data_IF_803104933166
#
_entry.id   IF_803104933166
#
_cell.length_a   1.000
_cell.length_b   1.000
_cell.length_c   1.000
_cell.angle_alpha   90.00
_cell.angle_beta   90.00
_cell.angle_gamma   90.00
#
_symmetry.space_group_name_H-M   'P 1'
#
loop_
_entity.id
_entity.type
_entity.pdbx_description
1 polymer ?
#
# COMPACT_ATOMS: atom_id res chain seq x y z
N UNK A 1 -9.73 17.42 -11.02
CA UNK A 1 -9.04 16.60 -10.27
C UNK A 1 -9.05 15.21 -11.62
N UNK A 2 -8.08 14.99 -12.21
CA UNK A 2 -8.00 13.94 -13.20
C UNK A 2 -7.53 12.25 -12.30
N UNK A 3 -8.46 11.76 -12.37
CA UNK A 3 -8.08 10.34 -12.18
C UNK A 3 -7.07 10.00 -12.86
N UNK A 4 -5.44 9.19 -12.22
CA UNK A 4 -4.83 8.57 -12.98
C UNK A 4 -5.30 7.26 -13.59
N UNK A 5 -5.47 7.21 -15.16
CA UNK A 5 -5.82 6.25 -15.55
C UNK A 5 -4.61 5.05 -14.91
N UNK A 6 -5.64 3.84 -14.69
CA UNK A 6 -4.11 2.86 -14.24
C UNK A 6 -3.58 2.26 -15.53
N UNK A 7 -2.10 2.43 -14.87
CA UNK A 7 -1.00 1.89 -15.69
C UNK A 7 -1.57 0.06 -16.66
N UNK A 8 -1.48 0.16 -17.52
CA UNK A 8 -1.56 -0.85 -18.53
C UNK A 8 -0.80 -1.89 -17.97
N UNK A 9 -1.09 -2.95 -17.37
CA UNK A 9 -0.17 -4.35 -17.52
C UNK A 9 0.21 -4.07 -16.21
N UNK A 10 -0.21 -3.18 -14.76
CA UNK A 10 0.47 -3.19 -13.35
C UNK A 10 -1.11 -3.46 -12.66
N UNK A 11 -0.70 -4.32 -12.01
CA UNK A 11 -1.80 -4.51 -10.73
C UNK A 11 -1.59 -4.24 -9.60
N UNK A 12 -2.37 -3.90 -8.69
CA UNK A 12 -2.13 -3.22 -7.32
C UNK A 12 -2.73 -4.02 -6.26
N UNK A 13 -2.08 -4.70 -5.14
CA UNK A 13 -2.39 -4.97 -3.99
C UNK A 13 -2.16 -4.30 -2.65
N UNK A 14 -3.48 -3.85 -2.04
CA UNK A 14 -3.00 -2.80 -1.36
C UNK A 14 -4.15 -3.18 0.47
N UNK A 15 -3.54 -3.29 1.00
CA UNK A 15 -4.40 -2.70 2.78
C UNK A 15 -3.97 -1.43 3.65
N UNK A 16 -4.29 -1.62 4.52
CA UNK A 16 -4.87 -0.47 5.36
C UNK A 16 -4.58 -0.91 7.09
N UNK A 17 -4.32 0.06 7.77
CA UNK A 17 -3.74 -0.31 9.16
C UNK A 17 -3.98 0.79 9.60
N UNK A 18 -4.18 1.34 11.00
CA UNK A 18 -3.92 2.16 12.00
C UNK A 18 -2.77 2.30 12.98
N UNK A 19 -2.82 3.17 13.84
CA UNK A 19 -1.23 3.45 14.53
C UNK A 19 -0.24 3.86 13.40
N UNK A 20 0.80 4.04 14.33
CA UNK A 20 2.58 4.70 13.99
C UNK A 20 2.96 3.70 13.33
N UNK A 21 4.21 4.37 12.49
CA UNK A 21 4.80 3.40 10.95
C UNK A 21 5.40 2.19 11.38
N UNK A 22 5.76 1.97 13.10
CA UNK A 22 6.48 0.64 13.65
C UNK A 22 4.68 -0.12 13.36
N UNK A 23 3.81 0.34 13.86
CA UNK A 23 2.38 -0.42 13.57
C UNK A 23 2.33 -1.11 12.32
N UNK A 24 2.97 -0.43 11.26
CA UNK A 24 2.49 -0.75 9.69
C UNK A 24 3.58 -2.16 9.59
N UNK A 25 4.82 -1.34 9.95
CA UNK A 25 6.07 -3.11 9.69
C UNK A 25 5.04 -4.33 10.60
N UNK A 26 4.97 -4.37 11.74
CA UNK A 26 4.48 -5.47 12.43
C UNK A 26 3.10 -5.98 11.54
N UNK A 27 2.42 -5.35 10.85
CA UNK A 27 1.04 -5.74 10.48
C UNK A 27 1.49 -6.00 9.15
N UNK A 28 2.31 -5.37 8.11
CA UNK A 28 2.97 -5.84 6.94
C UNK A 28 4.10 -7.33 6.83
N UNK A 29 4.32 -7.41 8.06
CA UNK A 29 4.86 -9.02 8.67
C UNK A 29 4.02 -10.34 9.04
N UNK A 30 2.91 -9.81 9.12
CA UNK A 30 1.34 -10.49 9.62
C UNK A 30 0.81 -11.06 7.98
N UNK A 31 0.54 -9.34 7.48
CA UNK A 31 -0.20 -9.86 6.11
C UNK A 31 0.55 -11.10 5.01
N UNK A 32 2.17 -10.79 4.76
CA UNK A 32 2.66 -11.65 4.18
C UNK A 32 2.87 -12.95 4.66
N UNK A 33 2.11 -13.40 5.40
CA UNK A 33 1.90 -14.88 5.67
C UNK A 33 -0.03 -14.98 5.47
N UNK A 34 -0.75 -13.79 5.11
CA UNK A 34 -2.22 -14.28 4.89
C UNK A 34 -1.98 -14.59 3.61
N UNK A 35 -3.58 -15.49 3.10
CA UNK A 35 -3.34 -15.18 1.74
C UNK A 35 -4.80 -14.49 0.97
N UNK A 36 -4.69 -14.16 0.01
CA UNK A 36 -5.55 -13.61 -0.89
C UNK A 36 -6.77 -12.98 -0.52
N UNK A 37 -8.03 -12.43 -0.19
CA UNK A 37 -9.14 -13.03 -0.08
C UNK A 37 -9.77 -13.87 -1.56
N UNK A 38 -9.06 -13.03 -2.54
CA UNK A 38 -9.68 -13.15 -4.28
C UNK A 38 -8.72 -14.58 -4.75
N UNK A 39 -7.68 -14.33 -4.27
CA UNK A 39 -6.65 -15.60 -5.07
C UNK A 39 -6.05 -16.18 -3.67
N UNK A 40 -6.24 -17.38 -3.06
CA UNK A 40 -6.01 -18.19 -1.25
C UNK A 40 -4.83 -18.87 -1.58
N UNK A 41 -4.26 -18.96 -3.09
CA UNK A 41 -2.94 -19.50 -3.69
C UNK A 41 -1.86 -18.91 -3.64
N UNK A 42 -2.13 -17.19 -3.52
CA UNK A 42 -0.94 -16.62 -3.41
C UNK A 42 -1.07 -15.45 -2.28
N UNK A 43 -0.07 -15.54 -1.44
CA UNK A 43 -0.01 -14.96 -0.34
C UNK A 43 0.41 -13.03 -0.21
N UNK A 44 -0.37 -12.48 0.48
CA UNK A 44 -0.56 -10.79 0.77
C UNK A 44 0.33 -9.84 0.12
N UNK A 45 1.32 -9.42 -0.60
CA UNK A 45 2.35 -8.72 -0.63
C UNK A 45 3.61 -9.42 -0.92
N UNK A 46 3.41 -10.39 -1.62
CA UNK A 46 4.44 -11.55 -2.17
C UNK A 46 5.29 -11.42 -2.90
N UNK A 47 6.66 -11.45 -2.32
CA UNK A 47 7.81 -11.13 -2.99
C UNK A 47 8.41 -9.82 -2.45
N UNK A 48 7.52 -8.59 -1.91
CA UNK A 48 8.27 -7.67 -1.17
C UNK A 48 8.67 -8.52 0.44
N UNK A 49 9.86 -7.66 0.59
CA UNK A 49 10.64 -7.53 1.84
C UNK A 49 10.10 -6.97 2.89
N UNK A 50 10.22 -5.28 2.76
CA UNK A 50 10.01 -4.59 3.87
C UNK A 50 8.77 -3.47 3.33
N UNK A 51 8.25 -2.79 4.33
CA UNK A 51 7.33 -1.84 3.72
C UNK A 51 8.24 -0.22 4.52
N UNK A 52 7.82 0.67 3.42
CA UNK A 52 8.79 2.06 3.27
C UNK A 52 7.78 3.07 3.60
N UNK A 53 7.52 4.32 4.23
CA UNK A 53 6.78 5.39 4.07
C UNK A 53 7.10 6.08 2.69
N UNK A 54 5.70 6.37 2.05
CA UNK A 54 6.13 6.78 0.30
C UNK A 54 6.94 8.45 0.89
N UNK A 55 6.60 8.97 1.82
CA UNK A 55 6.99 10.24 2.19
C UNK A 55 7.01 10.53 4.02
N UNK A 56 7.11 12.15 3.83
CA UNK A 56 6.58 12.39 5.74
C UNK A 56 5.21 13.42 5.11
N UNK A 57 4.97 13.73 3.96
CA UNK A 57 3.18 13.90 3.43
C UNK A 57 2.21 12.98 4.39
N UNK A 58 1.24 14.07 4.97
CA UNK A 58 0.10 13.19 5.42
C UNK A 58 -0.97 14.05 4.72
N UNK A 59 -1.94 12.65 4.04
CA UNK A 59 -2.83 13.09 3.34
C UNK A 59 -4.28 13.36 4.10
N UNK A 60 -5.43 14.23 3.27
CA UNK A 60 -6.27 14.52 4.41
C UNK A 60 -7.28 13.31 4.39
N UNK A 61 -7.14 12.67 3.22
CA UNK A 61 -8.20 11.22 3.10
C UNK A 61 -7.35 10.40 1.83
N UNK A 62 -8.09 9.46 1.79
CA UNK A 62 -7.60 7.97 1.69
C UNK A 62 -7.42 8.10 -0.13
N UNK A 63 -8.20 8.56 -0.63
CA UNK A 63 -7.96 8.76 -2.03
C UNK A 63 -6.87 9.39 -3.30
N UNK A 64 -6.41 10.47 -2.51
CA UNK A 64 -4.76 11.25 -2.80
C UNK A 64 -3.83 10.65 -2.46
N UNK A 65 -3.89 9.79 -0.99
CA UNK A 65 -2.83 9.37 -0.74
C UNK A 65 -2.76 7.81 -1.69
N UNK A 66 -3.86 7.08 -1.86
CA UNK A 66 -3.97 6.00 -2.78
C UNK A 66 -3.17 6.24 -4.34
N UNK A 67 -3.42 7.73 -4.84
CA UNK A 67 -3.02 7.88 -6.14
C UNK A 67 -1.71 8.39 -5.80
N UNK A 68 -1.42 8.71 -5.14
CA UNK A 68 -0.06 8.67 -4.47
C UNK A 68 1.35 8.05 -4.76
N UNK A 69 0.40 6.44 -4.21
CA UNK A 69 0.98 5.43 -4.29
C UNK A 69 1.09 4.47 -5.44
N UNK A 70 -0.26 4.76 -5.84
CA UNK A 70 -0.23 4.27 -7.51
C UNK A 70 0.96 4.85 -8.39
N UNK A 71 1.74 6.02 -8.19
CA UNK A 71 2.44 6.89 -8.97
C UNK A 71 3.68 5.95 -8.68
N UNK A 72 3.66 5.87 -7.56
CA UNK A 72 5.04 5.77 -7.42
C UNK A 72 5.45 4.26 -6.90
N UNK A 73 5.01 3.34 -6.75
CA UNK A 73 4.57 2.02 -6.73
C UNK A 73 5.37 1.43 -7.88
N UNK A 74 6.45 0.76 -8.23
CA UNK A 74 6.65 -0.02 -9.55
C UNK A 74 6.81 -1.66 -9.67
N UNK A 75 6.31 -2.39 -10.37
CA UNK A 75 6.34 -3.91 -10.24
C UNK A 75 7.75 -4.54 -9.48
N UNK A 76 9.11 -3.87 -10.02
CA UNK A 76 10.15 -4.24 -9.69
C UNK A 76 10.63 -3.49 -8.28
N UNK A 77 9.90 -2.98 -7.58
CA UNK A 77 10.28 -2.54 -6.30
C UNK A 77 10.28 -4.04 -4.97
N UNK A 78 11.45 -4.37 -4.41
CA UNK A 78 11.72 -5.28 -3.27
C UNK A 78 10.43 -4.93 -2.05
N UNK A 79 9.54 -4.09 -2.21
CA UNK A 79 9.55 -3.08 -0.86
C UNK A 79 7.86 -2.62 -1.32
N UNK A 80 7.24 -2.18 -0.18
CA UNK A 80 5.91 -2.17 -0.47
C UNK A 80 5.86 -0.23 0.03
N UNK A 81 5.09 0.54 -0.13
CA UNK A 81 5.19 1.84 0.01
C UNK A 81 3.63 2.44 0.52
N UNK A 82 3.87 3.09 2.43
CA UNK A 82 2.75 3.07 3.11
C UNK A 82 3.05 4.56 3.24
N UNK A 83 1.39 5.39 2.23
CA UNK A 83 1.47 6.60 3.15
C UNK A 83 0.10 7.12 4.14
N UNK A 84 0.62 7.64 4.53
CA UNK A 84 0.11 8.17 6.06
C UNK A 84 -1.20 9.23 5.80
N UNK A 85 -2.24 8.85 6.27
CA UNK A 85 -4.12 9.48 6.03
C UNK A 85 -4.24 9.80 7.46
N UNK A 86 -4.87 11.10 7.34
CA UNK A 86 -5.21 11.54 8.69
C UNK A 86 -6.96 11.77 8.18
N UNK A 87 -7.89 11.07 8.36
CA UNK A 87 -9.44 11.27 7.68
C UNK A 87 -10.21 11.05 9.27
N UNK A 88 -10.84 12.47 9.58
CA UNK A 88 -12.12 12.37 10.55
C UNK A 88 -11.43 12.41 11.71
N UNK A 89 -10.25 12.73 11.85
CA UNK A 89 -9.54 12.49 13.11
C UNK A 89 -8.78 10.97 13.82
N UNK A 90 -8.80 10.03 12.39
CA UNK A 90 -7.97 8.88 12.36
C UNK A 90 -6.98 9.02 11.67
N UNK A 91 -6.05 7.91 12.62
CA UNK A 91 -4.78 8.52 11.52
C UNK A 91 -4.85 6.64 11.30
N UNK A 92 -4.34 6.99 9.97
CA UNK A 92 -4.16 5.33 9.10
C UNK A 92 -3.04 5.38 8.18
N UNK A 93 -2.63 4.47 7.93
CA UNK A 93 -2.10 4.24 6.37
C UNK A 93 -1.98 3.07 5.51
N UNK A 94 -2.16 3.74 4.58
CA UNK A 94 -2.68 3.00 3.11
C UNK A 94 -1.12 2.36 3.22
N UNK A 95 -1.15 0.78 2.80
CA UNK A 95 0.27 0.10 1.94
C UNK A 95 -0.15 -0.17 0.88
N UNK A 96 0.96 -0.22 0.12
CA UNK A 96 0.54 -0.78 -1.53
C UNK A 96 1.73 -0.95 -2.17
N UNK A 97 1.44 -2.49 -3.23
CA UNK A 97 2.47 -2.74 -3.49
C UNK A 97 2.13 -2.63 -5.33
N UNK A 98 2.74 -2.75 -6.43
CA UNK A 98 2.77 -3.09 -7.75
C UNK A 98 2.89 -4.14 -7.61
N UNK A 99 2.30 -4.78 -8.89
CA UNK A 99 2.85 -6.55 -9.69
C UNK A 99 2.73 -5.99 -11.13
N UNK A 100 3.16 -6.66 -12.24
CA UNK A 100 3.04 -6.89 -13.19
C UNK A 100 1.55 -7.90 -13.60
N UNK A 101 0.72 -6.84 -13.95
CA UNK A 101 -0.41 -7.93 -14.23
C UNK A 101 -1.12 -9.26 -14.83
#
# INVERSE_FOLDING_TARGET
>A
MTIPKRRPGVRYEINVCGGGFDSVKSHFDTWKREPLIYRPERRMFEGKADVRPLGDETFGATEPARFALQRACEPSDPYALAARVRDDGRELWLVMAAYDA
#
